data_IF_803360308173
#
_entry.id   IF_803360308173
#
_cell.length_a   1.000
_cell.length_b   1.000
_cell.length_c   1.000
_cell.angle_alpha   90.00
_cell.angle_beta   90.00
_cell.angle_gamma   90.00
#
_symmetry.space_group_name_H-M   'P 1'
#
loop_
_entity.id
_entity.type
_entity.pdbx_description
1 polymer ?
#
# COMPACT_ATOMS: atom_id res chain seq x y z
N UNK A 1 -46.55 11.10 25.67
CA UNK A 1 -46.20 10.78 24.07
C UNK A 1 -45.10 10.81 24.28
N UNK A 2 -44.05 9.89 24.22
CA UNK A 2 -42.75 10.07 23.98
C UNK A 2 -41.84 9.38 23.01
N UNK A 3 -41.73 10.73 22.11
CA UNK A 3 -40.52 10.18 20.72
C UNK A 3 -39.56 9.82 21.19
N UNK A 4 -39.19 8.69 20.76
CA UNK A 4 -37.32 8.25 20.28
C UNK A 4 -36.93 8.49 19.34
N UNK A 5 -35.88 9.53 19.39
CA UNK A 5 -34.95 9.84 17.68
C UNK A 5 -34.19 8.96 18.41
N UNK A 6 -33.65 7.84 17.33
CA UNK A 6 -32.53 7.05 16.76
C UNK A 6 -31.82 7.56 15.75
N UNK A 7 -30.60 8.18 16.47
CA UNK A 7 -29.80 8.00 15.19
C UNK A 7 -29.00 6.94 14.83
N UNK A 8 -29.35 6.60 13.38
CA UNK A 8 -28.58 5.32 12.40
C UNK A 8 -27.74 6.70 11.87
N UNK A 9 -26.62 5.98 11.79
CA UNK A 9 -25.77 6.80 10.61
C UNK A 9 -25.89 5.43 9.96
N UNK A 10 -26.04 5.70 8.63
CA UNK A 10 -25.76 5.45 7.47
C UNK A 10 -24.55 5.45 7.22
N UNK A 11 -23.48 4.60 7.58
CA UNK A 11 -22.10 4.67 7.66
C UNK A 11 -22.14 4.26 5.70
N UNK A 12 -21.33 5.02 5.37
CA UNK A 12 -20.75 4.96 3.91
C UNK A 12 -19.67 3.35 3.95
N UNK A 13 -20.72 2.56 3.40
CA UNK A 13 -19.66 1.50 3.16
C UNK A 13 -18.69 1.37 2.19
N UNK A 14 -18.06 2.16 2.25
CA UNK A 14 -16.68 2.73 1.20
C UNK A 14 -15.81 3.05 2.16
N UNK A 15 -14.72 1.97 2.20
CA UNK A 15 -13.40 2.43 2.31
C UNK A 15 -12.13 1.83 1.27
N UNK A 16 -11.22 1.97 1.79
CA UNK A 16 -10.31 1.21 1.02
C UNK A 16 -9.58 0.18 1.39
N UNK A 17 -8.59 -0.76 1.18
CA UNK A 17 -8.32 -2.03 1.73
C UNK A 17 -6.93 -1.52 1.04
N UNK A 18 -5.91 -2.21 2.27
CA UNK A 18 -4.33 -2.18 2.30
C UNK A 18 -3.65 -3.39 2.72
N UNK A 19 -2.91 -4.10 2.28
CA UNK A 19 -2.02 -5.34 2.30
C UNK A 19 -1.07 -4.84 2.16
N UNK A 20 0.38 -5.23 3.06
CA UNK A 20 1.27 -5.48 3.03
C UNK A 20 2.14 -6.24 3.36
N UNK A 21 2.51 -7.63 2.35
CA UNK A 21 3.29 -8.93 2.60
C UNK A 21 4.96 -8.07 2.47
N UNK A 22 5.48 -8.95 3.28
CA UNK A 22 7.29 -9.59 3.21
C UNK A 22 8.19 -10.51 2.91
N UNK A 23 8.67 -10.64 2.19
CA UNK A 23 9.41 -12.54 1.44
C UNK A 23 10.78 -12.03 1.93
N UNK A 24 11.31 -13.46 1.67
CA UNK A 24 12.92 -13.76 1.58
C UNK A 24 13.73 -12.72 0.65
N UNK A 25 13.57 -12.54 -0.70
CA UNK A 25 13.97 -12.07 -1.97
C UNK A 25 13.18 -11.52 -2.63
N UNK A 26 13.50 -10.78 -3.28
CA UNK A 26 12.74 -9.96 -4.37
C UNK A 26 11.92 -10.43 -5.19
N UNK A 27 12.63 -11.89 -5.90
CA UNK A 27 11.66 -13.22 -6.66
C UNK A 27 10.67 -12.99 -6.39
N UNK A 28 10.55 -14.07 -5.04
CA UNK A 28 9.73 -14.33 -4.64
C UNK A 28 8.50 -13.23 -4.63
N UNK A 29 8.70 -11.90 -4.34
CA UNK A 29 7.76 -10.67 -4.02
C UNK A 29 7.10 -10.37 -5.30
N UNK A 30 8.12 -10.41 -6.60
CA UNK A 30 6.90 -10.56 -7.69
C UNK A 30 6.37 -11.15 -8.34
N UNK A 31 6.73 -12.60 -7.93
CA UNK A 31 6.24 -13.13 -8.37
C UNK A 31 4.65 -13.59 -7.61
N UNK A 32 4.41 -13.10 -6.81
CA UNK A 32 3.38 -13.47 -6.25
C UNK A 32 2.44 -12.05 -6.34
N UNK A 33 3.49 -10.79 -6.69
CA UNK A 33 2.77 -9.52 -7.03
C UNK A 33 2.27 -9.93 -8.49
N UNK A 34 2.55 -10.36 -9.42
CA UNK A 34 2.75 -10.74 -11.20
C UNK A 34 1.03 -11.85 -10.25
N UNK A 35 1.29 -12.97 -10.08
CA UNK A 35 0.01 -13.44 -9.52
C UNK A 35 -1.14 -13.25 -8.96
N UNK A 36 -1.33 -12.06 -8.13
CA UNK A 36 -2.10 -11.62 -7.89
C UNK A 36 -3.16 -10.81 -8.47
N UNK A 37 -1.76 -9.16 -9.19
CA UNK A 37 -2.37 -9.06 -10.27
C UNK A 37 -3.44 -9.98 -11.69
N UNK A 38 -2.52 -10.79 -12.14
CA UNK A 38 -3.18 -11.21 -12.67
C UNK A 38 -4.57 -12.45 -12.41
N UNK A 39 -4.37 -12.83 -10.94
CA UNK A 39 -6.03 -12.94 -10.55
C UNK A 39 -6.80 -12.42 -9.94
N UNK A 40 -6.83 -10.92 -9.65
CA UNK A 40 -7.28 -10.09 -9.62
C UNK A 40 -8.41 -9.33 -10.91
N UNK A 41 -7.56 -9.70 -11.54
CA UNK A 41 -7.95 -8.97 -13.52
C UNK A 41 -9.10 -10.20 -13.44
N UNK A 42 -8.59 -11.29 -13.49
CA UNK A 42 -9.10 -12.38 -13.94
C UNK A 42 -10.76 -12.45 -13.21
N UNK A 43 -10.30 -11.75 -11.96
CA UNK A 43 -11.56 -12.12 -11.03
C UNK A 43 -12.63 -11.00 -11.08
N UNK A 44 -12.41 -9.78 -11.63
CA UNK A 44 -13.23 -8.55 -10.97
C UNK A 44 -13.65 -9.04 -13.11
N UNK A 45 -13.10 -9.54 -13.69
CA UNK A 45 -13.81 -9.88 -15.27
C UNK A 45 -14.94 -10.98 -15.01
N UNK A 46 -14.32 -11.67 -13.88
CA UNK A 46 -15.43 -13.37 -14.14
C UNK A 46 -16.59 -12.50 -13.26
N UNK A 47 -16.35 -11.59 -12.45
CA UNK A 47 -17.86 -10.97 -11.21
C UNK A 47 -18.41 -9.85 -12.26
N UNK A 48 -18.05 -8.93 -13.40
CA UNK A 48 -18.59 -8.11 -14.49
C UNK A 48 -19.41 -8.95 -15.17
N UNK A 49 -19.28 -10.35 -15.78
CA UNK A 49 -19.68 -10.89 -17.00
C UNK A 49 -21.07 -11.93 -16.52
N UNK A 50 -20.96 -12.50 -14.84
CA UNK A 50 -21.77 -12.70 -14.12
C UNK A 50 -22.73 -12.00 -13.78
N UNK A 51 -22.83 -10.97 -13.28
CA UNK A 51 -23.30 -9.91 -12.80
C UNK A 51 -23.90 -10.11 -11.07
N UNK A 52 -22.77 -11.10 -10.49
CA UNK A 52 -22.63 -11.85 -8.98
C UNK A 52 -23.60 -12.81 -9.35
N UNK A 53 -24.22 -13.31 -10.57
CA UNK A 53 -24.64 -14.70 -10.55
C UNK A 53 -23.69 -15.84 -10.01
N UNK A 54 -24.22 -16.81 -9.14
CA UNK A 54 -22.82 -17.84 -8.57
C UNK A 54 -22.92 -19.19 -10.08
N UNK A 55 -22.68 -18.66 -10.82
CA UNK A 55 -22.16 -19.50 -12.39
C UNK A 55 -21.24 -20.29 -12.16
N UNK A 56 -20.82 -21.03 -11.24
CA UNK A 56 -19.59 -21.94 -11.21
C UNK A 56 -18.25 -21.02 -10.16
N UNK A 57 -17.08 -22.06 -10.69
CA UNK A 57 -15.71 -21.51 -9.85
C UNK A 57 -15.37 -19.98 -10.50
N UNK A 58 -15.17 -19.73 -9.62
CA UNK A 58 -14.78 -18.05 -9.73
C UNK A 58 -12.90 -17.97 -9.96
N UNK A 59 -12.45 -17.40 -10.39
CA UNK A 59 -10.55 -17.31 -10.31
C UNK A 59 -9.98 -17.31 -9.26
N UNK A 60 -10.69 -16.83 -7.94
CA UNK A 60 -10.28 -17.16 -6.54
C UNK A 60 -10.47 -18.39 -6.09
N UNK A 61 -11.69 -19.39 -6.56
CA UNK A 61 -12.04 -20.81 -6.23
C UNK A 61 -10.90 -21.79 -6.97
N UNK A 62 -9.93 -21.38 -7.78
CA UNK A 62 -9.37 -21.80 -8.37
C UNK A 62 -7.80 -21.63 -7.75
N UNK A 63 -7.33 -20.37 -7.64
CA UNK A 63 -6.59 -20.15 -7.09
C UNK A 63 -6.44 -20.63 -5.51
N UNK A 64 -7.50 -20.97 -4.85
CA UNK A 64 -7.14 -21.47 -3.30
C UNK A 64 -6.83 -22.89 -3.48
N UNK A 65 -7.58 -23.71 -5.02
CA UNK A 65 -7.50 -25.01 -4.82
C UNK A 65 -5.91 -25.37 -5.44
N UNK A 66 -5.47 -24.10 -6.32
CA UNK A 66 -3.89 -24.13 -6.66
C UNK A 66 -3.02 -24.29 -5.53
N UNK A 67 -3.35 -23.29 -5.18
CA UNK A 67 -2.02 -23.22 -3.52
C UNK A 67 -2.40 -23.56 -2.45
N UNK A 68 -3.45 -24.68 -2.44
CA UNK A 68 -3.45 -25.54 -0.98
C UNK A 68 -4.22 -24.48 -0.07
N UNK A 69 -5.10 -23.64 -0.32
CA UNK A 69 -5.35 -22.19 0.09
C UNK A 69 -6.73 -22.66 1.38
N UNK A 70 -7.33 -22.22 1.94
CA UNK A 70 -9.01 -22.20 2.46
C UNK A 70 -9.86 -20.90 2.25
N UNK A 71 -10.95 -20.96 1.87
CA UNK A 71 -11.95 -19.96 1.72
C UNK A 71 -13.38 -20.26 1.24
N UNK A 72 -14.03 -19.98 1.89
CA UNK A 72 -15.29 -20.41 1.56
C UNK A 72 -15.52 -19.56 0.51
N UNK A 73 -15.93 -19.75 -0.96
CA UNK A 73 -16.51 -18.73 -2.08
C UNK A 73 -15.88 -17.21 -1.72
N UNK A 74 -14.24 -17.35 -1.72
CA UNK A 74 -13.72 -16.20 -1.73
C UNK A 74 -14.04 -15.21 -3.11
N UNK A 75 -14.20 -13.52 -2.64
CA UNK A 75 -14.04 -12.53 -3.21
C UNK A 75 -15.95 -12.55 -4.26
N UNK A 76 -16.94 -13.23 -3.90
CA UNK A 76 -18.33 -13.16 -3.38
C UNK A 76 -19.18 -12.21 -2.63
N UNK A 77 -20.30 -11.41 -3.58
CA UNK A 77 -21.10 -10.73 -2.32
C UNK A 77 -20.21 -9.00 -2.24
N UNK A 78 -19.80 -8.78 -1.02
CA UNK A 78 -19.30 -7.68 -0.44
C UNK A 78 -17.65 -8.36 0.23
N UNK A 79 -17.48 -8.80 -0.65
CA UNK A 79 -15.79 -9.25 -0.52
C UNK A 79 -15.03 -8.85 -1.77
N UNK A 80 -15.24 -7.83 -2.87
CA UNK A 80 -14.87 -7.55 -4.23
C UNK A 80 -15.85 -6.12 -4.06
N UNK A 81 -14.58 -5.36 -4.87
CA UNK A 81 -14.76 -3.81 -5.23
C UNK A 81 -15.90 -4.17 -6.43
N UNK A 82 -17.24 -3.85 -6.47
CA UNK A 82 -18.45 -3.43 -7.13
C UNK A 82 -18.16 -2.28 -8.33
N UNK A 83 -17.52 -1.06 -7.79
CA UNK A 83 -17.57 0.67 -8.25
C UNK A 83 -15.94 1.33 -8.78
N UNK A 84 -15.28 0.48 -8.80
CA UNK A 84 -14.09 0.64 -9.14
C UNK A 84 -13.07 -0.43 -10.50
N UNK A 85 -11.87 0.43 -10.34
CA UNK A 85 -10.68 -0.46 -11.40
C UNK A 85 -10.19 -1.58 -10.65
N UNK A 86 -10.60 -2.13 -9.39
CA UNK A 86 -10.24 -3.20 -8.55
C UNK A 86 -8.79 -3.08 -7.81
N UNK A 87 -8.86 -4.64 -7.58
CA UNK A 87 -7.52 -4.61 -6.58
C UNK A 87 -5.79 -3.91 -7.59
N UNK A 88 -4.97 -3.25 -7.03
CA UNK A 88 -4.13 -3.04 -7.79
C UNK A 88 -2.72 -3.64 -7.10
N UNK A 89 -1.74 -4.40 -7.68
CA UNK A 89 -0.87 -5.05 -6.78
C UNK A 89 0.40 -4.56 -7.68
N UNK A 90 2.00 -4.72 -7.04
CA UNK A 90 2.74 -4.41 -7.12
C UNK A 90 3.94 -5.14 -5.86
N UNK A 91 5.30 -4.96 -6.69
CA UNK A 91 5.87 -5.32 -5.48
C UNK A 91 6.81 -4.34 -5.52
N UNK A 92 7.79 -4.29 -4.43
CA UNK A 92 8.75 -3.17 -4.46
C UNK A 92 9.75 -3.35 -3.22
N UNK A 93 10.84 -4.14 -3.77
CA UNK A 93 12.57 -4.97 -3.45
C UNK A 93 11.30 -6.22 -2.83
N UNK A 94 11.37 -6.56 -1.46
CA UNK A 94 11.14 -7.47 -0.70
C UNK A 94 9.62 -7.99 -0.36
N UNK A 95 9.42 -6.55 -0.78
CA UNK A 95 7.40 -6.19 -0.31
C UNK A 95 6.60 -6.47 -1.33
N UNK A 96 4.98 -6.39 -1.50
CA UNK A 96 4.24 -6.38 -2.19
C UNK A 96 3.10 -5.58 -1.19
N UNK A 97 2.89 -4.59 -2.24
CA UNK A 97 1.43 -4.17 -1.73
C UNK A 97 0.49 -4.52 -2.77
N UNK A 98 -0.27 -4.79 -1.65
CA UNK A 98 -2.05 -5.28 -2.65
C UNK A 98 -2.89 -4.04 -2.25
N UNK A 99 -3.34 -2.86 -2.72
CA UNK A 99 -4.21 -2.04 -2.83
C UNK A 99 -5.95 -2.28 -3.54
N UNK A 100 -6.90 -1.65 -3.10
CA UNK A 100 -8.06 -1.58 -3.74
C UNK A 100 -8.85 -0.10 -2.84
N UNK A 101 -8.74 0.91 -3.68
CA UNK A 101 -9.24 1.92 -3.11
C UNK A 101 -10.98 2.24 -2.65
N UNK A 102 -11.67 1.13 -3.22
CA UNK A 102 -13.16 0.79 -2.74
C UNK A 102 -13.75 -0.90 -2.79
N UNK A 103 -13.91 -0.81 -1.20
CA UNK A 103 -14.23 -2.24 -1.04
C UNK A 103 -15.15 -1.85 0.54
N UNK A 104 -15.77 -2.93 1.10
CA UNK A 104 -16.20 -3.01 2.08
C UNK A 104 -15.19 -4.18 2.64
N UNK A 105 -14.26 -5.01 2.00
CA UNK A 105 -13.31 -6.06 3.00
C UNK A 105 -12.59 -6.65 1.59
N UNK A 106 -11.73 -7.27 1.61
CA UNK A 106 -10.81 -8.19 1.17
C UNK A 106 -10.83 -9.61 1.33
N UNK A 107 -10.81 -10.81 0.58
CA UNK A 107 -11.06 -12.13 0.87
C UNK A 107 -9.35 -12.52 1.94
N UNK A 108 -9.97 -13.24 2.64
CA UNK A 108 -8.44 -13.86 3.62
C UNK A 108 -7.68 -14.56 2.97
N UNK A 109 -7.73 -14.68 1.54
CA UNK A 109 -7.21 -16.01 0.36
C UNK A 109 -6.35 -15.25 0.15
N UNK A 110 -6.19 -13.80 0.15
CA UNK A 110 -5.03 -12.91 -0.56
C UNK A 110 -3.96 -12.69 0.70
N UNK A 111 -4.09 -12.47 1.78
CA UNK A 111 -2.88 -12.76 2.81
C UNK A 111 -2.65 -13.89 3.07
N UNK A 112 -2.94 -15.16 2.54
CA UNK A 112 -3.23 -16.63 2.59
C UNK A 112 -2.04 -17.03 1.81
N UNK A 113 -2.73 -16.32 0.61
CA UNK A 113 -1.46 -16.75 -0.69
C UNK A 113 0.24 -16.29 0.31
N UNK A 114 0.41 -14.85 0.42
CA UNK A 114 1.31 -14.71 1.64
C UNK A 114 2.27 -15.51 1.58
N UNK A 115 1.59 -16.22 3.30
CA UNK A 115 2.07 -17.46 3.87
C UNK A 115 2.28 -18.63 3.31
N UNK A 116 1.64 -18.88 2.14
CA UNK A 116 1.68 -20.27 1.40
C UNK A 116 2.94 -20.29 0.73
N UNK A 117 3.28 -18.75 0.14
CA UNK A 117 4.54 -18.58 -0.52
C UNK A 117 5.72 -18.44 0.37
N UNK A 118 5.68 -18.41 1.51
CA UNK A 118 6.83 -18.35 2.45
C UNK A 118 7.11 -17.00 2.73
N UNK A 119 6.33 -15.97 2.71
CA UNK A 119 6.18 -14.69 3.06
C UNK A 119 5.39 -14.34 4.43
N UNK A 120 5.06 -13.56 4.98
CA UNK A 120 4.09 -12.65 6.05
C UNK A 120 3.72 -11.46 5.34
N UNK A 121 1.83 -11.27 6.17
CA UNK A 121 1.59 -10.10 5.97
C UNK A 121 2.06 -9.26 6.97
N UNK A 122 2.75 -8.60 7.13
CA UNK A 122 3.36 -7.27 7.83
C UNK A 122 2.01 -5.82 7.91
N UNK A 123 1.61 -5.40 7.49
CA UNK A 123 0.20 -4.88 7.91
C UNK A 123 -0.68 -5.10 6.72
N UNK A 124 -1.95 -4.76 7.32
CA UNK A 124 -3.17 -5.05 6.94
C UNK A 124 -4.58 -3.72 7.56
N UNK A 125 -5.21 -2.92 6.47
CA UNK A 125 -5.59 -1.88 6.35
C UNK A 125 -6.64 -2.27 6.00
N UNK A 126 -7.68 -3.12 6.82
CA UNK A 126 -9.27 -3.11 6.30
C UNK A 126 -10.60 -1.87 6.47
N UNK A 127 -10.85 -1.83 5.13
CA UNK A 127 -11.97 -0.75 5.64
C UNK A 127 -11.46 0.99 6.13
N UNK A 128 -10.24 1.28 5.37
CA UNK A 128 -9.74 2.34 5.80
C UNK A 128 -10.33 4.07 4.99
N UNK A 129 -10.98 4.78 5.71
CA UNK A 129 -11.90 5.99 5.62
C UNK A 129 -10.92 7.28 5.44
N UNK A 130 -9.75 7.24 5.47
CA UNK A 130 -8.83 8.00 5.65
C UNK A 130 -7.98 7.99 4.70
N UNK A 131 -7.15 9.01 4.18
CA UNK A 131 -5.81 8.65 3.23
C UNK A 131 -5.02 7.89 3.73
N UNK A 132 -4.74 7.25 2.91
CA UNK A 132 -3.35 6.04 3.56
C UNK A 132 -1.83 7.03 3.78
N UNK A 133 -1.15 6.74 4.77
CA UNK A 133 0.63 7.22 4.46
C UNK A 133 1.42 5.84 4.37
N UNK A 134 2.49 6.12 3.43
CA UNK A 134 3.75 4.97 3.48
C UNK A 134 4.84 6.16 3.72
N UNK A 135 5.47 5.14 5.07
CA UNK A 135 6.73 5.60 5.44
C UNK A 135 7.40 4.61 4.45
N UNK A 136 9.17 5.41 4.06
CA UNK A 136 9.95 4.35 3.65
C UNK A 136 11.16 4.40 4.43
N UNK A 137 11.48 3.18 5.36
CA UNK A 137 12.46 2.91 5.50
C UNK A 137 13.97 2.93 3.92
N UNK A 138 14.70 3.89 4.02
CA UNK A 138 15.77 3.93 3.09
C UNK A 138 16.85 3.79 3.60
N UNK A 139 18.25 2.88 2.84
CA UNK A 139 19.15 2.45 3.13
C UNK A 139 20.36 2.10 1.93
N UNK A 140 21.70 2.15 2.16
CA UNK A 140 22.42 1.73 1.47
C UNK A 140 23.24 0.36 2.54
N UNK A 141 23.09 -1.01 1.65
CA UNK A 141 23.94 -2.12 2.44
C UNK A 141 25.21 -1.79 3.01
N UNK A 142 25.74 -2.15 4.19
CA UNK A 142 26.70 -1.79 4.23
C UNK A 142 28.13 -2.26 3.82
N UNK A 143 27.89 -3.65 3.27
CA UNK A 143 28.48 -4.73 2.12
C UNK A 143 28.67 -3.72 0.99
N UNK A 144 28.19 -3.36 0.54
CA UNK A 144 28.38 -2.30 -0.96
C UNK A 144 28.75 -1.27 -0.75
N UNK A 145 28.74 -0.52 0.63
CA UNK A 145 29.55 0.88 0.86
C UNK A 145 30.07 0.68 2.14
N UNK A 146 31.58 0.85 1.68
CA UNK A 146 31.85 1.21 3.16
C UNK A 146 32.38 2.33 4.01
N UNK A 147 32.77 3.12 2.74
CA UNK A 147 32.34 4.67 3.79
C UNK A 147 31.70 5.45 3.87
N UNK A 148 31.46 6.00 4.90
CA UNK A 148 30.77 6.36 5.75
C UNK A 148 30.14 8.21 4.60
N UNK A 149 30.96 8.64 4.37
CA UNK A 149 30.93 9.58 3.66
C UNK A 149 30.54 9.60 2.29
N UNK A 150 30.94 8.97 1.31
CA UNK A 150 30.35 8.04 0.13
C UNK A 150 28.56 7.51 0.55
N UNK A 151 28.78 7.33 1.45
CA UNK A 151 27.17 6.29 1.99
C UNK A 151 26.18 7.63 1.93
N UNK A 152 26.52 8.60 2.89
CA UNK A 152 26.17 9.81 2.96
C UNK A 152 25.69 10.35 1.66
N UNK A 153 26.44 10.65 0.75
CA UNK A 153 26.36 11.34 -0.47
C UNK A 153 25.58 11.20 -1.20
N UNK A 154 25.42 9.85 -1.55
CA UNK A 154 24.32 8.99 -2.21
C UNK A 154 23.19 8.97 -1.44
N UNK A 155 22.95 8.99 0.01
CA UNK A 155 21.83 9.25 0.38
C UNK A 155 21.39 10.55 0.37
N UNK A 156 22.12 11.89 0.72
CA UNK A 156 21.55 13.08 0.16
C UNK A 156 21.24 12.83 -0.94
N UNK A 157 21.98 12.68 -2.30
CA UNK A 157 21.53 12.67 -3.47
C UNK A 157 20.01 12.16 -4.38
N UNK A 158 20.13 11.28 -3.39
CA UNK A 158 18.78 10.01 -3.91
C UNK A 158 17.59 11.07 -2.68
N UNK A 159 18.15 11.57 -1.89
CA UNK A 159 16.94 12.54 -0.98
C UNK A 159 16.59 13.51 -1.93
N UNK A 160 17.44 14.35 -2.41
CA UNK A 160 17.16 15.71 -3.00
C UNK A 160 16.63 14.95 -4.50
N UNK A 161 16.84 14.07 -5.01
CA UNK A 161 15.80 13.63 -5.89
C UNK A 161 14.90 13.22 -6.09
N UNK A 162 14.48 12.25 -4.83
CA UNK A 162 13.12 11.54 -4.31
C UNK A 162 12.13 13.15 -4.04
N UNK A 163 12.52 13.95 -3.43
CA UNK A 163 11.96 15.48 -3.25
C UNK A 163 11.73 16.15 -4.33
N UNK A 164 12.00 15.72 -5.47
CA UNK A 164 12.03 16.72 -6.86
C UNK A 164 10.58 16.18 -6.82
N UNK A 165 10.38 14.51 -7.07
CA UNK A 165 9.75 13.77 -7.44
C UNK A 165 8.20 14.34 -6.77
N UNK A 166 8.27 13.58 -5.44
CA UNK A 166 7.16 13.61 -4.45
C UNK A 166 6.35 15.10 -4.66
N UNK A 167 7.23 16.28 -5.42
CA UNK A 167 5.71 17.36 -5.94
C UNK A 167 4.93 17.06 -6.53
N UNK A 168 4.89 16.02 -7.74
CA UNK A 168 4.42 15.40 -8.47
C UNK A 168 3.62 14.31 -7.79
N UNK A 169 4.02 13.30 -7.20
CA UNK A 169 3.02 12.80 -6.77
C UNK A 169 2.13 12.80 -5.50
N UNK A 170 2.56 13.57 -4.97
CA UNK A 170 1.56 14.20 -3.44
C UNK A 170 0.61 15.13 -4.03
N UNK A 171 1.06 15.91 -5.14
CA UNK A 171 -0.15 16.96 -5.52
C UNK A 171 -1.58 16.53 -5.95
N UNK A 172 -2.48 17.28 -5.05
CA UNK A 172 -3.97 16.76 -5.09
C UNK A 172 -4.24 17.52 -6.70
N UNK A 173 -5.39 16.95 -6.69
CA UNK A 173 -6.14 17.14 -7.99
C UNK A 173 -6.96 18.45 -7.72
N UNK A 174 -7.25 19.36 -8.67
CA UNK A 174 -8.64 20.48 -8.50
C UNK A 174 -9.64 20.59 -7.89
N UNK A 175 -10.14 18.82 -8.32
CA UNK A 175 -11.30 19.03 -7.31
C UNK A 175 -11.58 18.57 -6.06
N UNK A 176 -9.99 17.74 -5.38
CA UNK A 176 -9.51 17.44 -4.28
C UNK A 176 -9.42 18.83 -3.41
N UNK A 177 -10.52 19.29 -2.38
CA UNK A 177 -10.21 20.55 -1.14
C UNK A 177 -10.11 20.02 -0.25
N UNK A 178 -8.99 19.20 -0.01
CA UNK A 178 -8.73 18.71 1.12
C UNK A 178 -7.35 19.30 1.35
N UNK A 179 -6.84 19.58 2.31
CA UNK A 179 -4.89 20.20 2.54
C UNK A 179 -4.13 19.52 2.12
N UNK A 180 -3.06 19.99 1.24
CA UNK A 180 -1.86 19.52 1.04
C UNK A 180 -1.21 19.32 2.20
N UNK A 181 -0.52 17.67 2.28
CA UNK A 181 -0.07 17.01 3.75
C UNK A 181 1.23 17.21 2.95
N UNK A 182 2.36 18.09 3.93
CA UNK A 182 3.52 17.68 2.93
C UNK A 182 4.38 16.52 3.56
N UNK A 183 5.12 16.13 2.94
CA UNK A 183 6.56 15.14 3.17
C UNK A 183 6.97 15.47 4.69
N UNK A 184 6.72 14.49 5.64
CA UNK A 184 7.97 13.83 6.83
C UNK A 184 9.04 13.66 6.45
N UNK A 185 9.94 14.30 6.54
CA UNK A 185 11.83 14.10 6.57
C UNK A 185 12.31 13.62 8.02
N UNK A 186 12.96 12.92 7.90
CA UNK A 186 13.59 12.46 9.18
C UNK A 186 14.71 11.21 8.70
N UNK A 187 15.99 11.59 9.54
CA UNK A 187 16.96 10.44 9.68
C UNK A 187 17.01 9.54 11.15
N UNK A 188 17.08 8.02 10.52
CA UNK A 188 17.11 7.25 11.87
C UNK A 188 19.11 6.92 12.33
N UNK A 189 18.77 5.91 13.26
CA UNK A 189 20.57 5.77 13.89
C UNK A 189 20.78 5.16 12.04
N UNK A 190 22.62 5.36 12.33
CA UNK A 190 23.14 4.73 11.05
C UNK A 190 23.18 5.55 9.39
N UNK A 191 22.60 6.77 9.70
CA UNK A 191 22.62 7.13 8.75
C UNK A 191 21.22 6.94 7.86
N UNK A 192 20.34 6.23 8.36
CA UNK A 192 19.28 6.05 7.26
C UNK A 192 18.37 6.66 6.77
N UNK A 193 17.65 6.60 5.62
CA UNK A 193 16.62 7.91 5.49
C UNK A 193 15.30 7.59 5.64
N UNK A 194 14.64 8.08 6.16
CA UNK A 194 13.21 8.18 6.11
C UNK A 194 12.30 9.06 5.48
N UNK A 195 11.10 8.83 5.02
CA UNK A 195 10.04 9.75 4.46
C UNK A 195 8.61 9.23 4.81
N UNK A 196 7.76 10.16 5.21
CA UNK A 196 6.35 9.48 5.44
C UNK A 196 5.57 10.43 4.57
N UNK A 197 5.09 10.15 3.52
CA UNK A 197 3.59 10.76 2.65
C UNK A 197 2.82 10.09 2.84
N UNK A 198 1.59 11.15 1.54
CA UNK A 198 0.24 10.96 1.30
C UNK A 198 0.72 11.15 -0.14
N UNK A 199 0.62 9.77 -0.85
CA UNK A 199 0.09 9.79 -2.11
C UNK A 199 -1.17 10.16 -2.81
N UNK A 200 -1.46 11.23 -3.77
CA UNK A 200 -2.53 10.92 -4.81
C UNK A 200 -3.12 9.91 -5.17
N UNK A 201 -2.02 8.83 -5.89
CA UNK A 201 -2.32 7.59 -6.21
C UNK A 201 -1.12 6.98 -5.60
N UNK A 202 -1.76 5.80 -4.66
CA UNK A 202 -0.86 4.93 -3.71
C UNK A 202 0.60 3.91 -4.33
N UNK A 203 -0.39 3.65 -5.77
CA UNK A 203 0.39 2.50 -6.22
C UNK A 203 1.48 3.25 -7.14
N UNK A 204 0.81 3.74 -7.80
CA UNK A 204 2.10 5.13 -8.99
C UNK A 204 2.94 5.09 -7.97
N UNK A 205 2.51 5.92 -6.55
CA UNK A 205 3.92 7.12 -5.87
C UNK A 205 5.16 5.87 -5.33
N UNK A 206 4.23 4.76 -5.32
CA UNK A 206 5.04 3.74 -4.39
C UNK A 206 5.93 3.43 -5.51
N UNK A 207 5.44 2.92 -6.98
CA UNK A 207 6.34 2.02 -7.69
C UNK A 207 7.24 3.27 -8.52
N UNK A 208 6.80 4.76 -8.09
CA UNK A 208 7.84 6.17 -8.48
C UNK A 208 9.37 5.70 -7.43
N UNK A 209 9.01 5.46 -6.32
CA UNK A 209 9.99 5.69 -5.16
C UNK A 209 10.60 4.29 -5.81
N UNK A 210 10.36 2.77 -5.75
CA UNK A 210 10.68 1.72 -6.31
C UNK A 210 11.58 2.19 -7.14
N UNK A 211 11.25 2.54 -7.88
CA UNK A 211 12.00 2.84 -9.96
C UNK A 211 13.22 3.39 -9.61
N UNK A 212 12.92 5.04 -8.26
CA UNK A 212 14.02 5.78 -8.27
C UNK A 212 15.14 5.01 -7.46
N UNK A 213 14.63 4.15 -6.52
CA UNK A 213 15.90 2.63 -5.42
C UNK A 213 16.35 2.36 -6.57
N UNK A 214 15.99 1.56 -7.14
CA UNK A 214 16.29 0.90 -7.98
C UNK A 214 17.78 1.41 -9.08
N UNK A 215 17.56 2.53 -9.62
CA UNK A 215 18.66 3.44 -10.15
C UNK A 215 19.10 3.62 -9.49
N UNK A 216 19.18 4.27 -8.08
CA UNK A 216 20.63 5.09 -7.41
C UNK A 216 21.45 3.24 -6.27
N UNK A 217 20.69 2.25 -6.71
CA UNK A 217 21.01 1.04 -6.02
C UNK A 217 20.84 1.57 -4.35
N UNK A 218 19.78 2.27 -4.40
CA UNK A 218 19.44 1.94 -2.66
C UNK A 218 18.60 0.78 -2.23
N UNK A 219 18.31 0.25 -1.04
CA UNK A 219 17.31 -0.30 -0.48
C UNK A 219 15.84 0.18 0.10
N UNK A 220 15.14 -0.48 -0.33
CA UNK A 220 13.99 0.15 0.17
C UNK A 220 12.62 -0.87 1.03
N UNK A 221 12.16 -0.28 2.30
CA UNK A 221 11.46 -0.95 2.80
C UNK A 221 10.10 0.10 3.18
N UNK A 222 9.17 -0.29 3.40
CA UNK A 222 8.03 0.83 3.38
C UNK A 222 6.87 0.00 4.44
N UNK A 223 5.97 0.65 5.15
CA UNK A 223 5.22 0.52 5.82
C UNK A 223 3.80 1.62 5.65
N UNK A 224 2.22 1.18 5.75
CA UNK A 224 1.48 2.00 5.12
C UNK A 224 0.71 2.28 7.01
N UNK A 225 -0.17 3.45 7.22
CA UNK A 225 -0.91 3.48 7.80
C UNK A 225 -1.67 4.51 7.45
N UNK A 226 -3.36 4.26 8.18
CA UNK A 226 -4.43 5.17 7.70
C UNK A 226 -4.08 6.69 8.33
N UNK A 227 -4.24 7.84 7.87
CA UNK A 227 -4.31 9.24 8.59
C UNK A 227 -5.42 9.48 9.25
N UNK A 228 -4.95 9.74 10.76
CA UNK A 228 -5.63 10.09 11.78
C UNK A 228 -6.66 10.95 11.45
N UNK A 229 -8.48 10.49 11.38
CA UNK A 229 -9.62 11.98 10.49
C UNK A 229 -9.33 12.96 11.32
N UNK A 230 -9.94 13.98 10.26
CA UNK A 230 -9.62 15.32 10.55
C UNK A 230 -8.34 16.01 11.26
N UNK A 231 -7.66 15.28 10.86
CA UNK A 231 -6.24 15.83 11.64
C UNK A 231 -5.50 16.80 10.45
N UNK A 232 -4.90 17.79 10.17
CA UNK A 232 -4.51 18.63 9.25
C UNK A 232 -3.48 18.31 8.71
N UNK A 233 -2.42 17.72 10.14
CA UNK A 233 -0.89 17.41 9.82
C UNK A 233 -0.58 16.00 10.06
N UNK A 234 -1.10 14.83 9.44
CA UNK A 234 -0.58 13.79 10.43
C UNK A 234 0.52 13.20 10.45
N UNK A 235 1.75 14.42 9.81
CA UNK A 235 2.80 13.75 10.22
C UNK A 235 3.67 14.63 10.93
N UNK A 236 3.12 15.61 12.15
CA UNK A 236 3.49 16.70 12.74
C UNK A 236 4.62 16.09 13.94
N UNK A 237 3.97 14.96 14.18
CA UNK A 237 5.13 14.19 15.30
C UNK A 237 6.05 13.84 14.75
N UNK A 238 6.69 12.97 13.46
CA UNK A 238 7.66 13.00 12.90
C UNK A 238 8.58 13.74 12.11
N UNK A 239 7.86 14.95 11.97
CA UNK A 239 8.93 15.94 11.85
C UNK A 239 9.41 16.10 13.10
N UNK A 240 10.18 16.14 13.67
CA UNK A 240 10.18 16.62 14.65
C UNK A 240 10.29 17.78 15.57
N UNK A 241 11.36 18.25 16.86
CA UNK A 241 11.41 19.93 16.76
C UNK A 241 12.95 20.11 15.63
N UNK A 242 13.06 20.85 14.66
CA UNK A 242 14.04 21.51 13.91
C UNK A 242 15.03 21.59 15.19
N UNK A 243 16.06 20.93 15.29
CA UNK A 243 17.37 20.84 15.97
C UNK A 243 18.25 22.05 15.04
N UNK A 244 17.74 23.51 15.20
CA UNK A 244 18.48 24.22 14.58
C UNK A 244 20.00 23.95 14.68
N UNK A 245 20.96 23.68 13.83
CA UNK A 245 22.53 23.92 13.60
C UNK A 245 22.89 25.37 13.65
#
# INVERSE_FOLDING_TARGET
MRIYLYQAFASNNSGSYTLVGTFKDEATAEEVAHLLAEVSAAHSAWLERTRGADDGPSPLDELVKREGLRGDKPGRDDDWPLYDAGPQVIAAGKQVLFYCSFTLTMPTVIGGLFYARGGRVQMELDHAHAEIAVEFDIWLPYDKIKDKDERREKLDAFEARLADELSIWTRRDEEDTRPQIEPAWYHGEWGTRHVAVVFRDLVEGVQGVRTLAREMAVELHFKVWECPHGVPDPFALLRGPRIEE
#
